data_IF_331478272448
#
_entry.id   IF_331478272448
#
_cell.length_a   1.000
_cell.length_b   1.000
_cell.length_c   1.000
_cell.angle_alpha   90.00
_cell.angle_beta   90.00
_cell.angle_gamma   90.00
#
_symmetry.space_group_name_H-M   'P 1'
#
loop_
_entity.id
_entity.type
_entity.pdbx_description
1 polymer ?
#
# COMPACT_ATOMS: atom_id res chain seq x y z
N UNK A 1 14.65 -9.93 5.83
CA UNK A 1 13.47 -10.23 6.74
C UNK A 1 12.81 -9.14 5.80
N UNK A 2 12.20 -8.47 4.85
CA UNK A 2 11.48 -7.33 4.93
C UNK A 2 10.22 -7.59 4.13
N UNK A 3 9.95 -8.68 3.69
CA UNK A 3 8.67 -8.99 2.68
C UNK A 3 7.41 -9.57 3.54
N UNK A 4 7.92 -9.77 4.64
CA UNK A 4 6.72 -10.03 5.72
C UNK A 4 5.89 -8.94 6.19
N UNK A 5 6.60 -7.78 6.39
CA UNK A 5 6.31 -6.14 6.82
C UNK A 5 5.28 -5.56 5.70
N UNK A 6 5.45 -6.15 4.52
CA UNK A 6 4.56 -5.69 3.62
C UNK A 6 3.44 -6.03 3.33
N UNK A 7 3.53 -7.64 3.56
CA UNK A 7 2.34 -8.56 3.39
C UNK A 7 1.20 -7.94 4.66
N UNK A 8 1.60 -8.10 5.80
CA UNK A 8 1.34 -7.53 7.35
C UNK A 8 0.04 -5.98 6.94
N UNK A 9 1.04 -4.86 6.22
CA UNK A 9 0.51 -3.99 6.30
C UNK A 9 -0.42 -3.83 4.86
N UNK A 10 -0.76 -4.87 4.04
CA UNK A 10 -1.51 -5.49 2.81
C UNK A 10 -2.55 -5.93 3.89
N UNK A 11 -2.66 -6.81 4.32
CA UNK A 11 -3.98 -7.33 4.94
C UNK A 11 -4.43 -6.46 6.47
N UNK A 12 -3.61 -5.84 7.07
CA UNK A 12 -4.18 -4.67 7.95
C UNK A 12 -5.23 -3.70 7.07
N UNK A 13 -4.79 -3.18 5.88
CA UNK A 13 -5.46 -2.47 4.96
C UNK A 13 -6.60 -3.12 4.49
N UNK A 14 -6.54 -4.50 3.98
CA UNK A 14 -7.95 -4.97 3.07
C UNK A 14 -8.74 -5.20 4.13
N UNK A 15 -8.15 -5.68 5.85
CA UNK A 15 -9.43 -5.65 6.69
C UNK A 15 -10.10 -4.44 6.69
N UNK A 16 -9.45 -3.70 7.06
CA UNK A 16 -9.83 -2.02 7.49
C UNK A 16 -10.46 -1.44 6.42
N UNK A 17 -10.63 -1.58 5.10
CA UNK A 17 -11.33 -0.85 4.14
C UNK A 17 -12.43 -2.41 3.38
N UNK A 18 -12.17 -3.57 3.96
CA UNK A 18 -13.16 -4.20 3.68
C UNK A 18 -12.66 -4.73 2.26
N UNK A 19 -11.87 -4.51 1.63
CA UNK A 19 -11.48 -4.56 0.13
C UNK A 19 -10.78 -6.23 0.08
N UNK A 20 -10.69 -6.80 -0.86
CA UNK A 20 -9.92 -7.99 -1.05
C UNK A 20 -8.22 -8.03 -1.14
N UNK A 21 -7.52 -8.54 -0.56
CA UNK A 21 -6.02 -8.34 -0.10
C UNK A 21 -5.11 -8.20 -1.94
N UNK A 22 -5.61 -9.15 -1.90
CA UNK A 22 -5.28 -8.89 -3.69
C UNK A 22 -5.47 -7.66 -4.42
N UNK A 23 -6.88 -7.15 -4.28
CA UNK A 23 -6.41 -5.93 -4.69
C UNK A 23 -5.88 -4.68 -4.30
N UNK A 24 -5.74 -4.95 -2.87
CA UNK A 24 -5.12 -4.09 -1.97
C UNK A 24 -3.77 -3.89 -2.55
N UNK A 25 -3.01 -5.29 -2.89
CA UNK A 25 -1.53 -5.76 -3.38
C UNK A 25 -1.51 -5.09 -4.73
N UNK A 26 -2.54 -5.42 -5.77
CA UNK A 26 -2.15 -4.59 -7.12
C UNK A 26 -2.03 -3.04 -6.76
N UNK A 27 -2.98 -2.81 -5.93
CA UNK A 27 -2.82 -1.33 -6.14
C UNK A 27 -1.84 -0.97 -5.05
N UNK A 28 -1.24 -1.66 -4.04
CA UNK A 28 0.14 -0.75 -3.58
C UNK A 28 1.13 -1.33 -4.54
N UNK A 29 1.59 -1.95 -4.90
CA UNK A 29 2.76 -2.17 -6.11
C UNK A 29 2.94 -1.37 -7.33
N UNK A 30 1.23 -0.71 -7.69
CA UNK A 30 1.41 0.17 -8.86
C UNK A 30 1.79 1.55 -8.21
N UNK A 31 1.25 1.89 -6.77
CA UNK A 31 1.64 2.79 -5.82
C UNK A 31 3.25 2.89 -5.44
N UNK A 32 3.69 2.26 -5.47
CA UNK A 32 5.29 1.56 -5.26
C UNK A 32 5.82 1.91 -6.32
N UNK A 33 5.81 1.49 -7.46
CA UNK A 33 6.20 1.65 -8.55
C UNK A 33 6.20 2.90 -8.99
N UNK A 34 5.09 3.59 -8.98
CA UNK A 34 5.06 5.23 -9.18
C UNK A 34 6.05 6.10 -8.47
N UNK A 35 5.42 5.96 -6.68
CA UNK A 35 6.84 6.25 -6.32
C UNK A 35 7.86 6.26 -6.17
N UNK A 36 8.58 5.10 -6.47
CA UNK A 36 9.83 5.01 -6.75
C UNK A 36 10.57 5.16 -7.89
N UNK A 37 9.64 5.68 -8.73
CA UNK A 37 10.26 6.29 -10.36
C UNK A 37 10.72 7.68 -9.51
N UNK A 38 11.89 8.06 -9.49
CA UNK A 38 12.98 9.50 -8.69
C UNK A 38 12.85 9.64 -7.49
N UNK A 39 12.56 8.33 -6.72
CA UNK A 39 12.82 8.64 -5.29
C UNK A 39 14.31 8.56 -4.71
N UNK A 40 14.81 9.21 -4.18
CA UNK A 40 15.95 8.96 -3.79
C UNK A 40 16.27 8.39 -2.36
N UNK A 41 15.37 8.06 -1.40
CA UNK A 41 15.12 7.77 -0.15
C UNK A 41 13.87 6.45 -0.36
N UNK A 42 14.46 5.38 -0.37
CA UNK A 42 13.48 4.49 -0.35
C UNK A 42 12.67 3.45 1.11
N UNK A 43 13.31 3.90 1.79
CA UNK A 43 13.40 3.39 3.04
C UNK A 43 11.39 4.17 3.81
N UNK A 44 11.73 5.05 3.25
CA UNK A 44 10.04 5.94 3.49
C UNK A 44 9.43 5.24 2.62
N UNK A 45 9.36 4.55 1.94
CA UNK A 45 8.04 4.62 0.60
C UNK A 45 6.83 3.73 1.42
N UNK A 46 7.75 2.72 1.54
CA UNK A 46 6.74 1.38 2.47
C UNK A 46 5.47 2.11 2.84
N UNK A 47 5.57 3.09 3.96
CA UNK A 47 4.84 4.22 4.92
C UNK A 47 3.98 4.96 3.87
N UNK A 48 4.50 5.96 2.83
CA UNK A 48 3.95 6.42 1.99
C UNK A 48 3.05 5.55 1.27
N UNK A 49 3.25 4.73 1.04
CA UNK A 49 2.17 3.98 -0.26
C UNK A 49 1.53 3.45 0.48
N UNK A 50 1.93 3.06 2.00
CA UNK A 50 0.43 2.33 2.79
C UNK A 50 -0.68 3.49 2.61
N UNK A 51 0.16 4.66 3.30
CA UNK A 51 -1.06 6.11 3.50
C UNK A 51 -2.06 5.97 2.67
N UNK A 52 -1.37 5.85 1.19
CA UNK A 52 -1.93 6.70 -0.16
C UNK A 52 -2.95 5.51 -0.36
N UNK A 53 -2.56 4.08 -0.20
CA UNK A 53 -3.49 2.98 -0.58
C UNK A 53 -4.75 2.90 0.47
N UNK A 54 -4.53 3.12 1.52
CA UNK A 54 -5.74 3.42 2.54
C UNK A 54 -6.25 4.80 2.18
N UNK A 55 -6.10 5.45 1.93
CA UNK A 55 -6.50 7.26 1.69
C UNK A 55 -7.47 6.97 0.63
N UNK A 56 -6.83 6.30 -0.80
CA UNK A 56 -7.32 5.49 -2.03
C UNK A 56 -8.89 4.85 -2.05
N UNK A 57 -8.47 4.01 -1.11
CA UNK A 57 -9.27 2.97 -0.66
C UNK A 57 -10.71 3.00 0.13
N UNK A 58 -10.66 4.28 1.12
CA UNK A 58 -11.53 5.11 2.18
C UNK A 58 -12.01 6.11 1.27
N UNK A 59 -11.49 6.34 0.08
CA UNK A 59 -11.80 7.26 -0.44
C UNK A 59 -13.28 6.81 -1.79
N UNK A 60 -13.16 5.29 -2.03
CA UNK A 60 -13.60 5.17 -2.81
C UNK A 60 -15.10 4.40 -1.96
N UNK A 61 -14.86 3.87 -0.92
CA UNK A 61 -15.60 3.21 -0.10
C UNK A 61 -16.67 4.30 0.19
N UNK A 62 -16.64 5.67 -0.07
CA UNK A 62 -17.73 6.41 0.56
C UNK A 62 -18.27 7.28 -0.63
#
# INVERSE_FOLDING_TARGET
MVQNRVDEIVQAIASETRTPAEAVSRLYEETLAEYSEGARVRDYLTVLVAKRVRETLRNRTH
#
